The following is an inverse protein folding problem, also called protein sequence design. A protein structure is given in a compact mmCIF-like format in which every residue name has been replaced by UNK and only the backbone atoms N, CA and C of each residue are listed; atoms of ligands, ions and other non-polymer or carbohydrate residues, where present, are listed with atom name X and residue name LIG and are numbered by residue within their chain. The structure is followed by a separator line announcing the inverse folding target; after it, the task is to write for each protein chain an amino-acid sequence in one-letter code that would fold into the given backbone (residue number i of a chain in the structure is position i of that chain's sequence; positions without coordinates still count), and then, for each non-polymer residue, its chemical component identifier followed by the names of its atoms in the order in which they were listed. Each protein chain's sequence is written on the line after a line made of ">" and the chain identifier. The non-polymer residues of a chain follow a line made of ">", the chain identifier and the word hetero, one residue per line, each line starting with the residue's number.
data_IF_099834866115
#
_entry.id   IF_099834866115
#
_cell.length_a   1.000
_cell.length_b   1.000
_cell.length_c   1.000
_cell.angle_alpha   90.00
_cell.angle_beta   90.00
_cell.angle_gamma   90.00
#
_symmetry.space_group_name_H-M   'P 1'
#
loop_
_entity.id
_entity.type
_entity.pdbx_description
1 polymer ?
#
# COMPACT_ATOMS: atom_id res chain seq x y z
N UNK A 1 -28.34 24.87 51.18
CA UNK A 1 -29.07 25.31 49.15
C UNK A 1 -27.95 25.45 48.08
N UNK A 2 -26.55 25.77 48.82
CA UNK A 2 -25.46 25.83 47.91
C UNK A 2 -24.79 25.16 47.56
N UNK A 3 -24.69 24.23 48.35
CA UNK A 3 -23.80 23.13 47.94
C UNK A 3 -24.00 22.02 47.24
N UNK A 4 -25.53 21.43 47.10
CA UNK A 4 -26.32 21.22 45.84
C UNK A 4 -26.48 21.95 44.79
N UNK A 5 -26.33 22.90 44.30
CA UNK A 5 -26.00 23.37 43.41
C UNK A 5 -24.97 23.80 43.01
N UNK A 6 -23.95 23.94 43.78
CA UNK A 6 -22.59 23.26 43.35
C UNK A 6 -21.87 22.06 42.70
N UNK A 7 -23.06 21.23 43.44
CA UNK A 7 -22.87 19.10 42.82
C UNK A 7 -23.28 18.84 41.57
N UNK A 8 -24.68 19.86 41.24
CA UNK A 8 -25.19 19.88 39.75
C UNK A 8 -24.30 21.07 38.91
N UNK A 9 -23.94 22.01 39.12
CA UNK A 9 -22.87 22.78 37.92
C UNK A 9 -21.93 21.72 37.76
N UNK A 10 -21.26 21.26 38.72
CA UNK A 10 -19.96 20.29 38.09
C UNK A 10 -20.33 19.18 37.47
N UNK A 11 -21.53 17.83 37.18
CA UNK A 11 -22.33 17.13 36.68
C UNK A 11 -22.60 17.68 35.58
N UNK A 12 -23.02 18.94 35.09
CA UNK A 12 -23.11 19.42 34.12
C UNK A 12 -21.95 19.37 32.97
N UNK A 13 -21.03 20.26 33.58
CA UNK A 13 -19.92 20.67 32.79
C UNK A 13 -18.89 19.19 32.78
N UNK A 14 -19.40 17.98 33.59
CA UNK A 14 -18.39 16.71 32.69
C UNK A 14 -18.94 16.23 32.14
N UNK A 15 -20.47 16.47 31.11
CA UNK A 15 -21.14 15.85 30.48
C UNK A 15 -20.88 16.22 29.01
N UNK A 16 -19.89 17.19 28.54
CA UNK A 16 -19.59 17.63 27.49
C UNK A 16 -18.25 18.04 26.59
N UNK A 17 -17.75 16.55 27.07
CA UNK A 17 -16.56 16.33 26.07
C UNK A 17 -16.98 15.12 25.30
N UNK A 18 -17.72 14.49 24.93
CA UNK A 18 -17.49 13.42 24.17
C UNK A 18 -17.33 13.95 22.51
N UNK A 19 -15.78 13.91 22.74
CA UNK A 19 -15.58 13.96 20.96
C UNK A 19 -15.72 12.63 20.38
N UNK A 20 -16.56 12.87 19.48
CA UNK A 20 -16.52 11.88 18.78
C UNK A 20 -15.88 11.12 17.61
N UNK A 21 -15.05 10.55 17.92
CA UNK A 21 -13.90 9.67 17.23
C UNK A 21 -14.12 9.09 16.17
N UNK A 22 -14.03 8.65 14.80
CA UNK A 22 -14.22 7.92 13.95
C UNK A 22 -13.54 6.89 13.65
N UNK A 23 -13.52 5.75 13.86
CA UNK A 23 -12.72 4.26 13.81
C UNK A 23 -13.19 3.78 12.61
N UNK A 24 -12.21 3.42 11.71
CA UNK A 24 -12.53 2.67 10.58
C UNK A 24 -11.08 1.52 10.69
N UNK A 25 -11.67 0.23 10.46
CA UNK A 25 -11.02 -0.46 9.97
C UNK A 25 -11.35 -1.26 8.47
N UNK A 26 -10.16 -0.31 7.53
CA UNK A 26 -10.12 -0.89 5.91
C UNK A 26 -10.16 -2.82 5.96
N UNK A 27 -11.03 -3.45 5.56
CA UNK A 27 -10.93 -4.62 5.21
C UNK A 27 -10.95 -5.03 3.70
N UNK A 28 -10.36 -5.62 3.13
CA UNK A 28 -10.71 -5.88 1.51
C UNK A 28 -10.13 -7.05 1.09
N UNK A 29 -10.76 -7.93 -0.08
CA UNK A 29 -10.01 -9.02 -0.61
C UNK A 29 -9.41 -8.49 -2.24
N UNK A 30 -8.73 -8.18 -2.86
CA UNK A 30 -8.24 -7.57 -4.39
C UNK A 30 -8.26 -9.04 -5.23
N UNK A 31 -8.87 -9.18 -6.20
CA UNK A 31 -8.43 -10.13 -7.25
C UNK A 31 -6.52 -10.55 -7.92
N UNK A 32 -6.20 -11.63 -8.28
CA UNK A 32 -5.22 -11.71 -8.66
C UNK A 32 -5.28 -11.10 -10.16
N UNK A 33 -4.33 -10.37 -10.56
CA UNK A 33 -4.22 -9.75 -11.94
C UNK A 33 -4.12 -10.90 -12.62
N UNK A 34 -4.98 -11.07 -14.03
CA UNK A 34 -5.33 -11.92 -15.31
C UNK A 34 -4.18 -11.70 -15.96
N UNK A 35 -3.32 -12.06 -16.45
CA UNK A 35 -1.85 -12.50 -18.07
C UNK A 35 -0.56 -13.02 -17.54
N UNK A 36 0.08 -12.93 -18.52
CA UNK A 36 1.61 -13.80 -18.45
C UNK A 36 2.41 -13.08 -17.02
N UNK A 37 2.65 -14.29 -16.70
CA UNK A 37 4.06 -14.12 -15.27
C UNK A 37 5.04 -13.43 -15.81
N UNK A 38 5.79 -12.75 -15.52
CA UNK A 38 6.97 -12.11 -15.74
C UNK A 38 7.92 -13.09 -15.09
N UNK A 39 9.06 -13.58 -16.43
CA UNK A 39 10.03 -14.48 -15.96
C UNK A 39 11.01 -14.20 -14.94
N UNK A 40 10.78 -13.58 -13.32
CA UNK A 40 11.46 -13.32 -12.63
C UNK A 40 11.29 -14.05 -11.36
N UNK A 41 12.31 -14.88 -10.18
CA UNK A 41 12.11 -14.54 -9.09
C UNK A 41 12.59 -13.62 -8.20
N UNK A 42 11.04 -12.57 -7.40
CA UNK A 42 11.03 -11.67 -6.90
C UNK A 42 10.75 -11.93 -5.45
N UNK A 43 11.67 -11.27 -4.57
CA UNK A 43 11.12 -11.47 -3.23
C UNK A 43 10.57 -10.04 -2.66
N UNK A 44 9.62 -10.02 -2.39
CA UNK A 44 8.84 -8.08 -1.35
C UNK A 44 8.48 -8.57 -0.65
N UNK A 45 9.36 -7.48 0.32
CA UNK A 45 9.09 -7.34 2.04
C UNK A 45 8.27 -6.36 1.89
N UNK A 46 7.21 -6.69 2.82
CA UNK A 46 6.38 -5.45 3.92
C UNK A 46 6.21 -5.10 4.88
N UNK A 47 6.98 -3.80 5.61
CA UNK A 47 7.38 -3.05 6.50
C UNK A 47 6.37 -3.87 8.16
N UNK A 48 6.38 -3.82 9.29
CA UNK A 48 5.41 -4.18 9.87
C UNK A 48 4.62 -2.32 10.13
N UNK A 49 5.05 -1.44 9.81
CA UNK A 49 4.67 0.03 9.18
C UNK A 49 3.99 0.16 8.28
N UNK A 50 4.15 -1.35 6.95
CA UNK A 50 3.07 -0.84 6.40
C UNK A 50 2.27 -1.65 6.28
N UNK A 51 2.29 -2.71 6.80
CA UNK A 51 1.19 -4.01 7.33
C UNK A 51 -0.01 -3.30 8.67
N UNK A 52 0.41 -2.49 9.25
CA UNK A 52 -0.10 -1.90 10.47
C UNK A 52 -0.29 -0.65 10.46
N UNK A 53 -0.40 -0.15 8.79
CA UNK A 53 -0.84 1.56 8.61
C UNK A 53 -1.90 1.76 9.43
N UNK A 54 -1.64 3.29 10.25
CA UNK A 54 -3.48 3.82 10.67
C UNK A 54 -2.79 5.34 10.41
N UNK A 55 -4.06 6.07 9.51
CA UNK A 55 -4.14 7.13 9.31
C UNK A 55 -4.83 7.64 10.30
N UNK A 56 -4.06 8.91 10.90
CA UNK A 56 -4.92 9.45 11.60
C UNK A 56 -4.75 10.81 11.47
N UNK A 57 -6.55 11.02 11.09
CA UNK A 57 -6.79 12.94 11.30
C UNK A 57 -7.02 13.98 12.58
N UNK A 58 -6.51 14.64 12.99
CA UNK A 58 -6.38 15.40 14.18
C UNK A 58 -6.29 16.94 13.77
N UNK A 59 -6.98 17.27 12.59
CA UNK A 59 -7.07 18.87 12.87
C UNK A 59 -8.15 19.35 12.87
N UNK A 60 -7.87 20.80 13.54
CA UNK A 60 -8.99 22.05 14.14
C UNK A 60 -10.31 21.85 13.52
N UNK A 61 -10.33 21.46 11.49
CA UNK A 61 -10.88 21.78 10.82
C UNK A 61 -12.35 20.57 10.26
N UNK A 62 -12.05 19.07 11.29
CA UNK A 62 -12.56 18.21 10.80
C UNK A 62 -12.47 17.08 12.11
N UNK A 63 -13.56 16.20 12.19
CA UNK A 63 -13.69 15.44 13.31
C UNK A 63 -12.50 14.37 13.27
N UNK A 64 -11.81 14.02 14.67
CA UNK A 64 -11.46 12.90 14.52
C UNK A 64 -11.28 11.20 13.99
N UNK A 65 -10.10 11.41 12.70
CA UNK A 65 -10.40 9.85 12.12
C UNK A 65 -9.23 9.38 12.86
N UNK A 66 -9.53 7.70 12.72
CA UNK A 66 -8.83 6.82 12.70
C UNK A 66 -8.85 5.86 11.59
N UNK A 67 -7.77 5.43 10.51
CA UNK A 67 -7.90 4.58 9.44
C UNK A 67 -6.96 3.38 9.34
N UNK A 68 -7.09 2.39 9.82
CA UNK A 68 -6.46 1.48 9.69
C UNK A 68 -6.72 0.68 8.50
N UNK A 69 -5.35 0.66 7.48
CA UNK A 69 -5.63 0.53 6.40
C UNK A 69 -4.43 -1.16 5.77
N UNK A 70 -3.70 -1.07 7.17
CA UNK A 70 -2.51 -1.79 7.39
C UNK A 70 -2.89 -3.85 6.52
N UNK A 71 -3.84 -4.21 7.10
CA UNK A 71 -4.34 -5.05 6.66
C UNK A 71 -4.80 -5.42 5.39
N UNK A 72 -5.71 -4.41 4.69
CA UNK A 72 -6.12 -4.57 3.29
C UNK A 72 -4.86 -4.32 2.54
N UNK A 73 -4.39 -3.25 2.37
CA UNK A 73 -2.96 -2.83 1.87
C UNK A 73 -2.02 -4.14 1.64
N UNK A 74 -2.16 -5.00 3.07
CA UNK A 74 -0.92 -6.32 2.75
C UNK A 74 -2.12 -7.48 1.96
N UNK A 75 -3.11 -7.57 1.82
CA UNK A 75 -3.77 -8.57 1.34
C UNK A 75 -3.78 -7.85 -0.42
N UNK A 76 -3.90 -6.59 -0.45
CA UNK A 76 -3.13 -6.23 -1.85
C UNK A 76 -1.90 -6.77 -2.70
N UNK A 77 -1.21 -6.41 -1.78
CA UNK A 77 0.21 -6.25 -2.52
C UNK A 77 0.70 -7.76 -2.50
N UNK A 78 0.78 -8.57 -1.34
CA UNK A 78 0.57 -9.83 -1.15
C UNK A 78 -0.02 -10.64 -2.45
N UNK A 79 -1.45 -10.29 -2.45
CA UNK A 79 -1.71 -10.96 -3.76
C UNK A 79 -1.56 -10.60 -5.22
N UNK A 80 -0.81 -8.88 -5.72
CA UNK A 80 -0.50 -8.77 -6.89
C UNK A 80 0.88 -9.42 -6.91
N UNK A 81 1.51 -8.41 -6.01
CA UNK A 81 2.82 -9.44 -6.12
C UNK A 81 3.70 -10.91 -6.25
N UNK A 82 2.11 -12.02 -5.47
CA UNK A 82 2.26 -12.91 -5.62
C UNK A 82 2.08 -13.51 -6.99
N UNK A 83 1.25 -12.84 -8.24
CA UNK A 83 0.48 -13.44 -8.71
C UNK A 83 1.14 -12.84 -10.20
N UNK A 84 2.26 -11.72 -10.27
CA UNK A 84 3.37 -10.96 -11.32
C UNK A 84 4.18 -11.86 -11.85
N UNK A 85 4.97 -12.56 -10.96
CA UNK A 85 6.11 -13.28 -11.19
C UNK A 85 6.07 -14.86 -11.27
N UNK A 86 6.71 -15.44 -12.04
CA UNK A 86 7.19 -17.16 -12.43
C UNK A 86 7.00 -17.39 -10.46
N UNK A 87 8.18 -16.77 -9.73
CA UNK A 87 8.02 -16.79 -8.15
C UNK A 87 8.26 -15.62 -7.66
N UNK A 88 7.36 -15.65 -6.44
CA UNK A 88 7.30 -14.48 -5.84
C UNK A 88 7.47 -14.88 -4.01
N UNK A 89 8.51 -14.38 -3.55
CA UNK A 89 8.96 -14.71 -2.26
C UNK A 89 8.20 -13.87 -1.24
N UNK A 90 7.33 -13.62 -0.59
CA UNK A 90 7.12 -12.89 0.46
C UNK A 90 8.37 -13.12 1.73
N UNK A 91 8.74 -12.03 2.06
CA UNK A 91 9.86 -12.21 3.13
C UNK A 91 9.72 -11.50 4.37
N UNK A 92 9.93 -12.27 4.84
CA UNK A 92 9.68 -11.87 6.46
C UNK A 92 10.61 -11.03 7.70
N UNK A 93 11.64 -11.03 6.74
CA UNK A 93 12.93 -10.13 6.65
C UNK A 93 13.37 -9.17 5.52
N UNK A 94 14.70 -8.17 6.22
CA UNK A 94 14.85 -7.79 4.75
C UNK A 94 15.96 -6.56 5.82
N UNK A 95 17.29 -6.44 4.96
CA UNK A 95 17.98 -7.04 4.42
C UNK A 95 18.72 -8.57 4.60
N UNK A 96 17.90 -9.31 5.85
CA UNK A 96 18.56 -10.87 6.07
C UNK A 96 17.96 -11.85 5.38
N UNK A 97 18.73 -12.99 5.73
CA UNK A 97 17.75 -14.60 4.86
C UNK A 97 17.55 -14.12 4.00
N UNK A 98 17.99 -13.79 2.60
CA UNK A 98 17.64 -13.63 1.12
C UNK A 98 17.64 -14.95 0.45
N UNK A 99 16.57 -15.31 -0.24
CA UNK A 99 17.22 -16.74 -0.46
C UNK A 99 17.95 -16.50 -2.24
N UNK A 100 19.06 -17.89 -2.57
CA UNK A 100 19.81 -17.17 -3.64
C UNK A 100 19.06 -17.25 -4.48
N UNK A 101 18.16 -17.33 -5.02
CA UNK A 101 17.53 -16.97 -6.36
C UNK A 101 16.90 -16.25 -6.78
N UNK A 102 16.41 -14.91 -5.45
CA UNK A 102 15.77 -13.51 -5.69
C UNK A 102 16.84 -12.67 -6.84
N UNK A 103 16.20 -12.34 -7.70
CA UNK A 103 16.63 -11.39 -8.72
C UNK A 103 16.65 -10.00 -7.78
N UNK A 104 15.37 -9.82 -7.60
CA UNK A 104 15.06 -8.29 -7.00
C UNK A 104 14.48 -8.38 -5.83
N UNK A 105 14.40 -7.34 -5.03
CA UNK A 105 13.36 -7.45 -3.68
C UNK A 105 12.78 -5.94 -4.13
N UNK A 106 10.79 -6.00 -4.03
CA UNK A 106 10.49 -4.92 -3.82
C UNK A 106 9.80 -4.68 -2.54
N UNK A 107 10.48 -3.34 -2.39
CA UNK A 107 9.60 -2.61 -1.02
C UNK A 107 8.37 -1.79 -1.27
N UNK A 108 7.42 -1.94 -0.91
CA UNK A 108 6.31 -0.59 -0.55
C UNK A 108 6.35 0.16 0.52
N UNK A 109 6.25 1.09 0.64
CA UNK A 109 5.98 2.18 1.61
C UNK A 109 4.62 3.10 1.63
N UNK A 110 3.95 3.44 2.15
CA UNK A 110 2.81 4.82 2.20
C UNK A 110 3.72 6.28 2.34
N UNK A 111 3.57 6.69 1.47
CA UNK A 111 3.85 7.96 1.51
C UNK A 111 3.30 8.59 1.99
N UNK A 112 1.32 8.83 1.73
CA UNK A 112 1.13 10.07 2.13
C UNK A 112 -0.58 8.84 1.64
N UNK A 113 -1.26 9.62 2.91
CA UNK A 113 -3.13 9.34 2.44
C UNK A 113 -4.05 10.49 2.82
N UNK A 114 -4.62 10.68 2.06
CA UNK A 114 -5.88 11.89 1.33
C UNK A 114 -6.94 11.49 1.34
N UNK A 115 -8.28 12.06 2.20
CA UNK A 115 -9.29 11.99 1.63
C UNK A 115 -9.97 13.60 2.37
N UNK A 116 -11.03 13.40 0.87
CA UNK A 116 -12.10 14.44 1.02
C UNK A 116 -13.68 14.13 1.24
N UNK A 117 -14.07 14.37 2.05
CA UNK A 117 -15.72 14.50 2.46
C UNK A 117 -16.55 15.23 1.72
N UNK A 118 -17.59 15.15 1.61
CA UNK A 118 -19.08 15.35 0.98
C UNK A 118 -18.69 16.87 1.20
N UNK A 119 -18.87 17.49 2.75
CA UNK A 119 -18.77 18.26 3.18
C UNK A 119 -17.97 19.78 2.51
N UNK A 120 -16.79 19.13 2.07
CA UNK A 120 -15.71 20.01 1.68
C UNK A 120 -15.93 20.29 0.20
N UNK A 121 -16.15 19.42 -0.29
CA UNK A 121 -16.74 19.34 -2.23
C UNK A 121 -18.30 19.89 -2.25
N UNK A 122 -18.74 20.31 -1.41
CA UNK A 122 -20.17 20.09 -2.30
C UNK A 122 -20.42 19.23 -3.01
N UNK A 123 -20.29 18.21 -3.20
CA UNK A 123 -20.35 16.81 -4.04
C UNK A 123 -20.98 15.71 -2.85
N UNK A 124 -21.58 15.07 -2.98
CA UNK A 124 -21.87 13.51 -2.59
C UNK A 124 -21.65 12.57 -2.69
N UNK A 125 -19.66 12.69 -2.84
CA UNK A 125 -19.06 11.53 -2.57
C UNK A 125 -17.53 12.01 -1.64
N UNK A 126 -17.02 10.64 -1.29
CA UNK A 126 -15.97 10.56 -0.64
C UNK A 126 -15.07 10.49 -1.55
N UNK A 127 -13.72 10.96 -1.69
CA UNK A 127 -12.30 11.12 -2.55
C UNK A 127 -11.51 10.42 -1.52
N UNK A 128 -10.49 9.66 -1.89
CA UNK A 128 -9.33 9.54 -1.42
C UNK A 128 -8.03 8.83 -2.57
N UNK A 129 -7.17 9.23 -1.96
CA UNK A 129 -5.90 9.52 -2.52
C UNK A 129 -4.70 8.44 -1.91
N UNK A 130 -4.03 7.88 -2.36
CA UNK A 130 -3.09 6.99 -1.28
C UNK A 130 -1.45 6.88 -2.56
N UNK A 131 -0.90 7.76 -2.05
CA UNK A 131 0.80 7.42 -3.19
C UNK A 131 1.18 6.23 -1.72
N UNK A 132 2.27 5.33 -3.04
CA UNK A 132 3.19 4.34 -2.22
C UNK A 132 4.45 5.02 -3.26
N UNK A 133 5.27 4.64 -2.08
CA UNK A 133 6.63 4.89 -2.70
C UNK A 133 7.30 2.97 -2.90
N UNK A 134 7.61 2.63 -3.98
CA UNK A 134 8.07 1.58 -4.46
C UNK A 134 9.32 1.52 -4.64
N UNK A 135 10.30 0.32 -3.65
CA UNK A 135 11.59 0.65 -4.09
C UNK A 135 12.27 -0.83 -4.50
N UNK A 136 12.62 -1.06 -5.99
CA UNK A 136 13.62 -2.63 -5.90
C UNK A 136 15.13 -1.98 -5.67
N UNK A 137 15.38 -3.42 -4.60
CA UNK A 137 16.74 -3.50 -4.49
C UNK A 137 17.33 -4.91 -5.76
N UNK A 138 18.46 -4.86 -5.68
CA UNK A 138 19.19 -6.11 -6.03
C UNK A 138 19.71 -7.23 -5.24
N UNK A 139 20.02 -8.47 -5.34
CA UNK A 139 20.25 -9.04 -4.34
C UNK A 139 21.74 -8.83 -3.08
N UNK A 140 22.25 -7.86 -3.91
CA UNK A 140 23.88 -7.19 -2.56
C UNK A 140 22.60 -5.76 -2.02
N UNK A 141 21.52 -5.47 -2.12
CA UNK A 141 20.95 -4.24 -1.83
C UNK A 141 21.34 -3.16 -2.19
N UNK A 142 21.81 -2.97 -2.95
CA UNK A 142 21.95 -1.86 -4.19
C UNK A 142 20.48 -1.51 -4.66
N UNK A 143 20.19 -0.24 -4.57
CA UNK A 143 19.17 0.36 -5.21
C UNK A 143 19.11 0.24 -6.53
N UNK A 144 18.07 -0.18 -7.12
CA UNK A 144 17.53 -0.74 -9.11
C UNK A 144 17.13 0.38 -9.32
N UNK A 145 15.93 0.70 -8.80
CA UNK A 145 14.93 1.56 -8.81
C UNK A 145 13.91 2.55 -7.65
N UNK A 146 13.49 3.29 -7.96
CA UNK A 146 12.65 3.96 -7.10
C UNK A 146 11.27 5.01 -7.89
N UNK A 147 9.92 4.34 -7.82
CA UNK A 147 9.05 4.98 -8.35
C UNK A 147 7.62 5.38 -7.64
N UNK A 148 6.80 6.33 -7.82
CA UNK A 148 5.78 6.34 -6.88
C UNK A 148 4.35 5.85 -7.70
N UNK A 149 3.76 5.11 -6.99
CA UNK A 149 2.55 5.24 -7.46
C UNK A 149 1.26 5.37 -7.17
N UNK A 150 0.27 6.33 -7.82
CA UNK A 150 -0.81 7.36 -6.81
C UNK A 150 -1.96 6.15 -7.04
N UNK A 151 -2.83 6.21 -6.34
CA UNK A 151 -4.06 5.30 -6.51
C UNK A 151 -5.18 6.17 -6.23
N UNK A 152 -5.95 6.20 -6.79
CA UNK A 152 -7.16 7.39 -6.51
C UNK A 152 -8.88 5.72 -6.44
N UNK A 153 -9.83 6.79 -5.54
CA UNK A 153 -10.76 5.84 -5.43
C UNK A 153 -11.96 7.18 -4.72
N UNK A 154 -13.09 6.77 -5.22
CA UNK A 154 -14.33 7.53 -4.56
C UNK A 154 -16.03 6.62 -4.45
N UNK A 155 -16.67 6.96 -3.29
CA UNK A 155 -17.77 6.67 -3.28
C UNK A 155 -18.84 7.67 -3.12
N UNK A 156 -19.75 7.08 -3.44
CA UNK A 156 -21.26 8.21 -3.06
C UNK A 156 -21.87 7.64 -2.21
N UNK A 157 -22.24 8.93 -1.33
CA UNK A 157 -22.91 8.96 -0.09
C UNK A 157 -24.21 8.23 -0.31
N UNK A 158 -24.97 8.07 -1.24
CA UNK A 158 -26.19 7.90 -1.42
C UNK A 158 -26.81 6.50 -1.10
N UNK A 159 -25.96 5.58 -1.32
CA UNK A 159 -26.28 4.35 -1.16
C UNK A 159 -26.02 3.55 0.69
N UNK A 160 -25.21 4.03 1.23
CA UNK A 160 -24.23 3.74 2.14
C UNK A 160 -24.78 4.24 3.57
N UNK A 161 -24.69 3.52 4.84
CA UNK A 161 -25.32 3.23 6.14
C UNK A 161 -24.64 4.36 7.14
N UNK A 162 -23.68 4.43 6.37
CA UNK A 162 -22.59 5.40 7.52
C UNK A 162 -21.70 6.01 6.79
N UNK A 163 -20.61 7.03 7.44
CA UNK A 163 -19.73 8.19 6.35
C UNK A 163 -18.50 6.77 6.50
N UNK A 164 -18.44 6.23 7.84
CA UNK A 164 -16.89 5.02 7.88
C UNK A 164 -17.53 4.19 6.38
N UNK A 165 -18.39 3.91 6.27
CA UNK A 165 -18.89 2.83 5.05
C UNK A 165 -18.44 3.41 3.90
N UNK A 166 -18.47 4.43 3.98
CA UNK A 166 -18.66 5.17 2.66
C UNK A 166 -16.93 5.47 2.32
N UNK A 167 -16.37 5.61 3.44
CA UNK A 167 -14.68 6.00 2.98
C UNK A 167 -13.65 4.77 3.28
N UNK A 168 -14.30 3.51 3.62
CA UNK A 168 -13.67 2.70 3.61
C UNK A 168 -14.33 2.38 2.29
N UNK A 169 -15.08 2.00 1.79
CA UNK A 169 -15.06 1.65 0.12
C UNK A 169 -14.53 2.37 -0.82
N UNK A 170 -14.27 3.88 -0.42
CA UNK A 170 -13.50 4.64 -0.96
C UNK A 170 -11.84 4.07 -1.34
N UNK A 171 -11.62 3.93 0.14
CA UNK A 171 -10.15 3.26 0.37
C UNK A 171 -9.95 1.78 -0.31
N UNK A 172 -11.05 0.98 -0.23
CA UNK A 172 -10.61 -0.01 -1.36
C UNK A 172 -11.19 0.10 -2.64
N UNK A 173 -11.55 0.88 -3.09
CA UNK A 173 -11.75 1.36 -4.33
C UNK A 173 -10.09 2.14 -4.59
N UNK A 174 -9.33 2.73 -4.28
CA UNK A 174 -8.26 3.50 -4.67
C UNK A 174 -7.01 1.90 -4.40
N UNK A 175 -7.15 1.17 -3.47
CA UNK A 175 -6.36 -0.01 -3.17
C UNK A 175 -6.59 -0.66 -4.02
N UNK A 176 -7.54 -1.18 -4.92
CA UNK A 176 -7.66 -1.85 -6.52
C UNK A 176 -6.98 -1.07 -7.54
N UNK A 177 -7.50 0.30 -7.57
CA UNK A 177 -6.89 1.47 -8.52
C UNK A 177 -5.26 0.90 -8.15
N UNK A 178 -4.40 0.66 -7.11
CA UNK A 178 -3.19 0.74 -6.78
C UNK A 178 -2.65 -0.44 -7.58
N UNK A 179 -2.93 -1.74 -6.81
CA UNK A 179 -2.98 -2.69 -7.77
C UNK A 179 -2.72 -2.88 -9.32
N UNK A 180 -4.21 -2.48 -9.57
CA UNK A 180 -3.88 -2.14 -11.26
C UNK A 180 -2.56 -1.36 -11.72
N UNK A 181 -2.28 -0.35 -11.08
CA UNK A 181 -1.28 0.64 -11.43
C UNK A 181 0.16 -0.30 -11.58
N UNK A 182 0.52 -0.70 -9.83
CA UNK A 182 1.69 -1.75 -9.70
C UNK A 182 1.69 -2.90 -11.03
N UNK A 183 0.05 -3.48 -11.40
CA UNK A 183 0.64 -4.30 -12.41
C UNK A 183 0.70 -3.64 -13.67
N UNK A 184 0.31 -3.12 -14.26
CA UNK A 184 0.42 -2.12 -15.51
C UNK A 184 1.65 -1.33 -15.93
N UNK A 185 2.31 -1.20 -14.49
CA UNK A 185 3.14 -0.18 -14.80
C UNK A 185 4.56 -0.46 -14.56
N UNK A 186 5.02 -1.77 -13.82
CA UNK A 186 5.76 -2.39 -13.62
C UNK A 186 6.63 -2.36 -14.56
N UNK A 187 6.29 -2.80 -15.89
CA UNK A 187 7.50 -3.53 -17.04
C UNK A 187 7.64 -1.80 -17.69
N UNK A 188 7.12 -0.43 -17.32
CA UNK A 188 7.21 0.87 -17.66
C UNK A 188 8.43 0.94 -17.03
N UNK A 189 9.13 0.88 -16.11
CA UNK A 189 10.00 1.53 -15.32
C UNK A 189 11.38 1.44 -15.70
N UNK A 190 11.95 2.88 -16.30
CA UNK A 190 13.24 2.52 -17.22
C UNK A 190 14.16 1.75 -16.67
N UNK A 191 15.14 2.33 -15.49
CA UNK A 191 15.80 1.58 -14.68
C UNK A 191 15.58 0.66 -14.42
N UNK A 192 14.38 -0.11 -14.21
CA UNK A 192 14.19 -1.99 -13.71
C UNK A 192 14.59 -2.42 -15.22
N UNK A 193 13.87 -2.11 -16.08
CA UNK A 193 14.15 -2.29 -17.42
C UNK A 193 15.64 -2.53 -17.64
N UNK A 194 16.16 -1.40 -17.95
CA UNK A 194 17.47 -1.03 -17.81
C UNK A 194 18.26 -2.48 -17.01
N UNK A 195 18.12 -2.74 -15.95
CA UNK A 195 18.74 -3.39 -14.99
C UNK A 195 18.71 -4.89 -15.53
N UNK A 196 17.58 -5.49 -15.37
CA UNK A 196 17.14 -6.93 -15.89
C UNK A 196 17.93 -6.63 -17.24
N UNK A 197 18.07 -6.31 -18.04
CA UNK A 197 18.32 -6.44 -19.76
C UNK A 197 19.73 -6.47 -19.53
N UNK A 198 20.32 -6.09 -18.58
CA UNK A 198 21.59 -6.28 -18.58
C UNK A 198 22.11 -7.36 -17.54
N UNK A 199 21.83 -8.10 -16.78
CA UNK A 199 21.79 -9.00 -16.17
C UNK A 199 21.18 -10.17 -17.40
N UNK A 200 20.06 -10.12 -18.01
CA UNK A 200 20.37 -11.17 -19.21
C UNK A 200 21.60 -11.48 -19.81
N UNK A 201 22.03 -9.92 -20.23
CA UNK A 201 23.19 -10.18 -21.05
C UNK A 201 24.24 -10.91 -20.84
N UNK A 202 24.47 -10.02 -19.22
CA UNK A 202 25.95 -10.93 -18.89
C UNK A 202 25.85 -12.15 -18.54
N UNK A 203 24.41 -12.48 -17.90
CA UNK A 203 24.50 -14.78 -18.05
C UNK A 203 24.66 -15.04 -19.71
N UNK A 204 23.78 -14.59 -20.87
CA UNK A 204 24.10 -14.81 -22.21
C UNK A 204 25.78 -15.05 -22.33
N UNK A 205 26.59 -14.02 -22.02
CA UNK A 205 27.98 -14.02 -22.62
C UNK A 205 28.56 -15.24 -20.62
N UNK A 206 28.22 -15.32 -20.20
CA UNK A 206 29.37 -16.03 -18.94
C UNK A 206 28.47 -17.88 -19.99
N UNK A 207 27.49 -18.22 -20.11
CA UNK A 207 27.34 -19.31 -20.57
C UNK A 207 27.94 -19.65 -22.12
N UNK A 208 28.28 -18.51 -22.83
CA UNK A 208 29.04 -18.31 -24.12
C UNK A 208 30.52 -18.78 -23.74
N UNK A 209 30.95 -18.52 -22.77
CA UNK A 209 32.28 -18.42 -22.58
C UNK A 209 32.61 -20.28 -22.27
N UNK A 210 32.05 -20.90 -21.18
CA UNK A 210 31.97 -22.08 -20.46
C UNK A 210 31.45 -22.91 -21.70
N UNK A 211 30.89 -22.78 -22.31
CA UNK A 211 30.40 -23.22 -23.94
C UNK A 211 31.74 -23.75 -24.75
N UNK A 212 32.46 -22.36 -24.75
CA UNK A 212 33.79 -22.51 -25.28
C UNK A 212 34.90 -23.42 -25.00
N UNK A 213 34.94 -22.93 -23.87
CA UNK A 213 36.07 -23.66 -23.16
C UNK A 213 36.07 -25.17 -23.01
N UNK A 214 34.66 -25.62 -23.21
CA UNK A 214 34.31 -27.06 -22.84
C UNK A 214 34.85 -27.79 -24.56
N UNK A 215 34.33 -26.74 -25.81
CA UNK A 215 34.92 -27.37 -27.16
C UNK A 215 36.30 -27.47 -27.49
N UNK A 216 37.30 -26.49 -26.57
CA UNK A 216 38.87 -26.68 -26.59
C UNK A 216 39.20 -28.01 -25.40
#
# INVERSE_FOLDING_TARGET
>A
MTLAKSIVNLIVLGLILSACSHTIQVDGNYPAPIGDQLPLTVGFYLSEDFKSFTYKEDSEDREEWSISTGQAQRNLFETVLGSMFTDAVSLSKYPQDLPENIEIVIIPEVRELQFTMPRETRVNIFEVWIKYNMTAFDPNGEQVANWVITAYGKTPTAFLKSQEQALAQAINIALRDAGANLYTGFEKIPELQAFLSGKRRSLSLREFKVKAKKAE
#
